data_IF_750382059734
#
_entry.id   IF_750382059734
#
_cell.length_a   1.000
_cell.length_b   1.000
_cell.length_c   1.000
_cell.angle_alpha   90.00
_cell.angle_beta   90.00
_cell.angle_gamma   90.00
#
_symmetry.space_group_name_H-M   'P 1'
#
loop_
_entity.id
_entity.type
_entity.pdbx_description
1 polymer ?
#
# COMPACT_ATOMS: atom_id res chain seq x y z
N UNK A 1 18.58 -15.23 -21.42
CA UNK A 1 17.97 -14.71 -20.46
C UNK A 1 18.35 -13.46 -20.73
N UNK A 2 17.41 -12.17 -20.40
CA UNK A 2 17.86 -10.91 -20.41
C UNK A 2 18.29 -9.94 -19.69
N UNK A 3 19.54 -8.76 -20.08
CA UNK A 3 19.75 -8.40 -19.10
C UNK A 3 19.31 -7.66 -17.79
N UNK A 4 19.55 -7.66 -16.84
CA UNK A 4 19.35 -6.55 -15.98
C UNK A 4 19.60 -5.37 -15.95
N UNK A 5 18.37 -4.54 -16.11
CA UNK A 5 18.25 -2.80 -15.72
C UNK A 5 18.01 -2.78 -14.41
N UNK A 6 19.03 -1.46 -14.56
CA UNK A 6 18.90 -0.61 -13.10
C UNK A 6 17.11 0.26 -13.44
N UNK A 7 16.70 0.16 -12.07
CA UNK A 7 15.53 0.75 -11.44
C UNK A 7 14.99 1.60 -11.41
N UNK A 8 16.32 2.79 -11.28
CA UNK A 8 15.86 4.08 -10.49
C UNK A 8 15.98 3.42 -8.68
N UNK A 9 15.68 5.11 -7.82
CA UNK A 9 15.61 4.99 -6.58
C UNK A 9 14.11 4.30 -6.43
N UNK A 10 12.96 4.77 -7.28
CA UNK A 10 11.88 4.25 -6.42
C UNK A 10 11.43 2.96 -6.76
N UNK A 11 10.97 2.02 -6.15
CA UNK A 11 10.98 0.52 -5.70
C UNK A 11 9.47 0.42 -5.74
N UNK A 12 8.77 0.50 -6.52
CA UNK A 12 7.40 0.04 -6.76
C UNK A 12 7.37 -1.24 -6.93
N UNK A 13 5.71 -1.85 -6.11
CA UNK A 13 5.56 -3.19 -6.29
C UNK A 13 4.68 -3.41 -7.51
N UNK A 14 4.63 -3.49 -8.37
CA UNK A 14 3.96 -3.95 -9.34
C UNK A 14 3.19 -5.02 -10.04
N UNK A 15 1.90 -5.23 -10.13
CA UNK A 15 0.71 -4.19 -9.93
C UNK A 15 0.52 -4.33 -8.46
N UNK A 16 -0.04 -3.45 -7.63
CA UNK A 16 -0.32 -3.79 -6.29
C UNK A 16 -1.74 -2.74 -6.49
N UNK A 17 -2.86 -3.01 -5.75
CA UNK A 17 -3.81 -2.67 -5.63
C UNK A 17 -3.71 -1.61 -5.18
N UNK A 18 -5.04 -0.70 -5.40
CA UNK A 18 -5.37 0.66 -4.67
C UNK A 18 -6.88 0.41 -3.67
N UNK A 19 -6.77 0.79 -2.24
CA UNK A 19 -7.62 0.34 -1.91
C UNK A 19 -8.11 1.99 -1.23
N UNK A 20 -9.48 1.96 -0.49
CA UNK A 20 -10.05 3.35 0.58
C UNK A 20 -10.06 2.74 1.99
N UNK A 21 -8.83 3.19 2.61
CA UNK A 21 -8.98 3.79 4.17
C UNK A 21 -9.57 4.25 4.61
N UNK A 22 -10.77 3.91 5.31
CA UNK A 22 -11.74 5.03 6.58
C UNK A 22 -11.80 4.92 7.83
N UNK A 23 -11.58 6.05 8.63
CA UNK A 23 -11.22 6.12 9.95
C UNK A 23 -12.25 7.33 10.26
N UNK A 24 -12.33 7.34 11.48
CA UNK A 24 -12.95 8.72 12.01
C UNK A 24 -11.80 9.11 12.98
N UNK A 25 -11.84 10.23 12.47
CA UNK A 25 -10.61 11.43 12.80
C UNK A 25 -11.05 12.76 13.61
N UNK A 26 -10.91 13.09 14.61
CA UNK A 26 -11.87 14.12 14.93
C UNK A 26 -13.63 14.40 15.41
N UNK A 27 -13.80 13.38 15.54
CA UNK A 27 -15.15 13.15 15.30
C UNK A 27 -16.04 12.87 14.00
N UNK A 28 -15.34 13.28 12.80
CA UNK A 28 -15.45 13.16 11.70
C UNK A 28 -15.20 12.30 10.74
N UNK A 29 -16.09 11.20 9.60
CA UNK A 29 -15.33 10.08 8.53
C UNK A 29 -14.66 11.10 7.85
N UNK A 30 -13.24 10.41 7.80
CA UNK A 30 -11.90 10.77 7.24
C UNK A 30 -11.34 9.19 6.07
N UNK A 31 -11.46 9.61 5.05
CA UNK A 31 -10.81 8.57 4.02
C UNK A 31 -9.50 8.82 3.03
N UNK A 32 -8.51 8.13 3.13
CA UNK A 32 -7.82 8.24 2.40
C UNK A 32 -7.11 7.02 0.94
N UNK A 33 -7.02 7.26 -0.03
CA UNK A 33 -6.31 5.75 -1.05
C UNK A 33 -5.03 5.36 -0.75
N UNK A 34 -4.54 4.22 -0.52
CA UNK A 34 -3.77 3.47 -0.75
C UNK A 34 -3.34 2.61 -1.33
N UNK A 35 -2.20 2.48 -1.84
CA UNK A 35 -1.63 1.82 -2.58
C UNK A 35 -0.23 1.11 -2.26
N UNK A 36 -0.25 1.20 -0.86
CA UNK A 36 1.34 0.73 -0.03
C UNK A 36 0.68 -0.21 1.01
N UNK A 37 0.06 -1.61 0.15
CA UNK A 37 -0.86 -2.34 1.37
C UNK A 37 0.00 -3.96 0.77
N UNK A 38 0.25 -4.45 2.23
CA UNK A 38 0.82 -5.56 2.42
C UNK A 38 -0.22 -6.47 3.26
N UNK A 39 -0.53 -8.11 3.10
CA UNK A 39 -1.18 -8.84 3.93
C UNK A 39 -0.30 -9.57 5.03
N UNK A 40 -0.09 -9.29 6.17
CA UNK A 40 1.32 -9.85 6.82
C UNK A 40 0.46 -11.16 7.44
N UNK A 41 -0.39 -11.46 7.65
CA UNK A 41 -1.16 -13.34 8.23
C UNK A 41 -1.47 -13.11 7.11
N UNK A 42 -2.19 -14.53 7.30
CA UNK A 42 -3.33 -15.11 6.62
C UNK A 42 -4.62 -15.11 7.35
N UNK A 43 -4.35 -15.24 8.78
CA UNK A 43 -5.61 -15.04 9.56
C UNK A 43 -6.15 -13.75 9.47
N UNK A 44 -5.83 -12.55 10.03
CA UNK A 44 -6.66 -10.85 9.68
C UNK A 44 -5.56 -9.83 10.02
N UNK A 45 -4.63 -9.99 9.77
CA UNK A 45 -3.37 -8.99 9.84
C UNK A 45 -3.14 -8.38 8.27
N UNK A 46 -3.41 -7.02 8.06
CA UNK A 46 -2.94 -6.27 6.60
C UNK A 46 -2.47 -5.41 7.60
N UNK A 47 -1.10 -4.62 6.77
CA UNK A 47 -0.23 -3.76 7.15
C UNK A 47 -0.81 -2.63 5.86
N UNK A 48 -0.66 -1.12 6.19
CA UNK A 48 -0.99 0.24 5.45
C UNK A 48 0.11 0.76 5.76
N UNK A 49 0.59 1.21 4.63
CA UNK A 49 1.64 2.33 5.24
C UNK A 49 1.17 3.54 4.28
N UNK A 50 1.05 4.93 4.94
CA UNK A 50 0.69 6.29 4.68
C UNK A 50 2.48 7.30 4.83
N UNK A 51 2.19 7.86 3.47
CA UNK A 51 3.57 8.91 3.61
C UNK A 51 2.61 10.21 4.15
#
# INVERSE_FOLDING_TARGET
MKPKRELGATNALYPTLTILVGAIVNGKPNFVTVAHIGIMSIENLISISLS
#
